data_IF_255742013930
#
_entry.id   IF_255742013930
#
_cell.length_a   1.000
_cell.length_b   1.000
_cell.length_c   1.000
_cell.angle_alpha   90.00
_cell.angle_beta   90.00
_cell.angle_gamma   90.00
#
_symmetry.space_group_name_H-M   'P 1'
#
loop_
_entity.id
_entity.type
_entity.pdbx_description
1 polymer ?
#
# COMPACT_ATOMS: atom_id res chain seq x y z
N UNK A 1 -13.83 7.30 -4.89
CA UNK A 1 -13.66 6.27 -3.56
C UNK A 1 -12.00 6.86 -2.62
N UNK A 2 -11.31 6.42 -2.11
CA UNK A 2 -10.21 6.86 -1.47
C UNK A 2 -9.36 6.36 -2.01
N UNK A 3 -7.94 6.98 -2.12
CA UNK A 3 -6.63 6.05 -2.44
C UNK A 3 -5.88 6.60 -1.45
N UNK A 4 -4.46 5.98 -1.39
CA UNK A 4 -3.35 6.70 -0.60
C UNK A 4 -1.84 5.78 -1.74
N UNK A 5 -1.19 6.97 -1.91
CA UNK A 5 -0.06 6.95 -2.40
C UNK A 5 1.45 6.14 -1.65
N UNK A 6 1.46 4.86 -2.20
CA UNK A 6 2.74 4.39 -1.30
C UNK A 6 4.02 3.70 -2.25
N UNK A 7 5.00 4.02 -1.67
CA UNK A 7 6.40 3.72 -2.57
C UNK A 7 6.90 2.03 -2.92
N UNK A 8 7.23 2.36 -3.61
CA UNK A 8 7.74 0.35 -4.29
C UNK A 8 8.84 0.25 -3.34
N UNK A 9 9.06 -0.81 -3.25
CA UNK A 9 8.64 -2.26 -3.28
C UNK A 9 7.10 -2.29 -1.86
N UNK A 10 6.61 -1.48 -1.46
CA UNK A 10 5.90 -1.61 -0.40
C UNK A 10 4.10 -1.43 -0.86
N UNK A 11 4.14 -0.68 -1.96
CA UNK A 11 2.48 -1.04 -2.28
C UNK A 11 2.22 -2.39 -3.32
N UNK A 12 3.01 -3.08 -3.86
CA UNK A 12 2.92 -4.43 -4.67
C UNK A 12 2.93 -5.36 -2.95
N UNK A 13 3.82 -5.01 -2.36
CA UNK A 13 3.24 -6.27 -1.23
C UNK A 13 2.31 -5.89 -0.04
N UNK A 14 1.71 -5.00 -0.48
CA UNK A 14 0.09 -4.69 0.40
C UNK A 14 -1.10 -5.58 -0.92
N UNK A 15 -0.95 -4.84 -1.63
CA UNK A 15 -2.05 -6.03 -2.34
C UNK A 15 -1.73 -7.26 -2.71
N UNK A 16 -0.31 -7.88 -2.63
CA UNK A 16 -0.32 -9.41 -2.54
C UNK A 16 -0.49 -9.96 -1.53
N UNK A 17 -0.94 -9.10 -0.46
CA UNK A 17 -1.10 -9.58 0.66
C UNK A 17 0.01 -9.97 1.77
N UNK A 18 1.26 -9.42 1.29
CA UNK A 18 2.63 -9.75 2.58
C UNK A 18 2.99 -9.05 3.32
N UNK A 19 2.57 -7.47 2.49
CA UNK A 19 2.60 -6.46 3.76
C UNK A 19 0.84 -6.32 4.60
N UNK A 20 1.28 -6.58 5.72
CA UNK A 20 -0.46 -6.82 6.30
C UNK A 20 0.27 -4.87 7.42
N UNK A 21 0.87 -4.18 7.29
CA UNK A 21 0.95 -2.88 7.81
C UNK A 21 1.55 -1.77 6.97
N UNK A 22 0.62 -0.27 6.94
CA UNK A 22 1.62 0.72 6.28
C UNK A 22 1.90 1.44 7.26
N UNK A 23 2.93 2.03 7.24
CA UNK A 23 3.80 2.92 8.72
C UNK A 23 3.85 4.90 7.65
N UNK A 24 3.30 5.32 8.80
CA UNK A 24 3.13 6.77 8.54
C UNK A 24 3.31 7.67 10.27
N UNK A 25 3.72 8.54 10.11
CA UNK A 25 4.06 9.84 10.97
C UNK A 25 2.83 10.41 11.75
N UNK A 26 1.74 9.76 10.73
CA UNK A 26 0.27 10.18 11.59
C UNK A 26 -0.85 9.08 11.66
N UNK A 27 -1.44 9.06 12.73
CA UNK A 27 -2.42 8.59 13.03
C UNK A 27 -3.58 8.28 11.70
N UNK A 28 -3.82 7.37 11.51
CA UNK A 28 -5.27 6.73 10.37
C UNK A 28 -6.52 7.25 11.45
N UNK A 29 -7.09 8.49 9.89
CA UNK A 29 -8.35 9.11 10.62
C UNK A 29 -9.44 7.82 10.97
N UNK A 30 -10.23 8.42 11.66
CA UNK A 30 -11.08 7.10 12.01
C UNK A 30 -12.30 6.58 10.96
N UNK A 31 -12.51 8.04 10.21
CA UNK A 31 -13.33 7.65 9.09
C UNK A 31 -12.80 6.53 7.89
N UNK A 32 -11.71 6.28 7.95
CA UNK A 32 -10.89 5.01 7.07
C UNK A 32 -10.90 3.34 7.65
N UNK A 33 -10.99 3.61 9.18
CA UNK A 33 -10.86 2.56 9.49
C UNK A 33 -12.34 1.86 9.29
N UNK A 34 -11.98 0.28 9.38
CA UNK A 34 -13.09 -0.61 8.77
C UNK A 34 -13.85 -0.43 6.62
N UNK A 35 -12.98 0.32 6.48
CA UNK A 35 -13.06 1.16 5.04
C UNK A 35 -12.22 0.77 3.89
N UNK A 36 -12.43 0.51 2.48
CA UNK A 36 -11.68 -0.03 1.91
C UNK A 36 -11.29 1.35 0.99
N UNK A 37 -9.51 0.94 0.57
CA UNK A 37 -8.76 2.29 -0.42
C UNK A 37 -8.25 1.62 -1.55
N UNK A 38 -8.18 2.60 -2.40
CA UNK A 38 -6.93 2.43 -3.35
C UNK A 38 -5.40 2.20 -2.80
N UNK A 39 -5.15 1.47 -3.47
CA UNK A 39 -3.32 1.43 -3.65
C UNK A 39 -2.66 1.98 -4.89
N UNK A 40 -1.96 2.96 -4.75
CA UNK A 40 -1.78 3.66 -6.11
C UNK A 40 0.01 3.57 -5.76
N UNK A 41 0.90 2.72 -6.69
CA UNK A 41 1.99 2.58 -6.66
C UNK A 41 2.62 4.39 -6.96
N UNK A 42 3.60 4.83 -5.92
CA UNK A 42 4.04 6.12 -6.36
C UNK A 42 5.12 6.12 -7.95
N UNK A 43 5.25 7.19 -8.26
CA UNK A 43 5.85 7.57 -9.57
C UNK A 43 7.35 7.07 -9.34
N UNK A 44 7.74 7.56 -7.89
CA UNK A 44 9.02 7.40 -7.57
C UNK A 44 9.61 6.35 -6.14
N UNK A 45 9.95 5.32 -6.84
CA UNK A 45 10.12 4.05 -5.62
C UNK A 45 10.78 4.57 -4.62
N UNK A 46 11.35 3.60 -3.65
CA UNK A 46 12.74 3.99 -2.33
C UNK A 46 13.36 3.53 -3.56
N UNK A 47 14.71 4.23 -2.91
CA UNK A 47 15.82 3.77 -3.61
C UNK A 47 16.62 2.69 -2.47
N UNK A 48 16.93 1.73 -3.48
CA UNK A 48 17.31 0.48 -3.03
C UNK A 48 18.49 -0.35 -3.76
N UNK A 49 19.17 0.11 -2.99
CA UNK A 49 20.63 -0.19 -2.93
C UNK A 49 21.31 -1.92 -3.60
N UNK A 50 20.54 -2.44 -2.27
CA UNK A 50 20.35 -3.53 -1.95
C UNK A 50 18.83 -4.27 -1.24
N UNK A 51 19.02 -5.57 -1.06
CA UNK A 51 17.48 -5.75 -0.28
C UNK A 51 18.00 -5.22 1.12
N UNK A 52 19.28 -4.83 1.80
CA UNK A 52 19.01 -5.07 3.40
C UNK A 52 18.89 -2.98 3.49
N UNK A 53 19.16 -2.53 2.51
CA UNK A 53 18.82 -1.02 2.84
C UNK A 53 17.22 -0.69 2.89
N UNK A 54 16.31 -1.70 2.58
CA UNK A 54 14.84 -1.58 2.79
C UNK A 54 13.99 -2.73 3.65
N UNK A 55 14.56 -3.66 4.01
CA UNK A 55 14.17 -4.96 4.56
C UNK A 55 14.89 -4.94 5.67
N UNK A 56 14.51 -5.40 6.43
CA UNK A 56 15.06 -5.99 7.62
C UNK A 56 15.29 -7.81 7.10
N UNK A 57 16.39 -8.00 7.76
CA UNK A 57 16.41 -9.73 7.93
C UNK A 57 14.92 -10.53 7.91
N UNK A 58 14.60 -10.11 8.87
CA UNK A 58 13.14 -11.23 9.60
C UNK A 58 12.32 -10.70 8.09
N UNK A 59 11.70 -9.33 7.41
CA UNK A 59 11.14 -9.12 6.50
C UNK A 59 11.95 -10.06 4.91
N UNK A 60 13.14 -9.89 4.68
CA UNK A 60 13.53 -10.43 3.69
C UNK A 60 13.06 -11.85 3.79
N UNK A 61 13.38 -12.63 4.52
CA UNK A 61 13.72 -14.27 4.48
C UNK A 61 12.28 -14.55 4.61
N UNK A 62 10.93 -13.63 4.97
CA UNK A 62 9.53 -13.95 4.89
C UNK A 62 9.66 -13.59 3.51
N UNK A 63 9.69 -13.39 2.37
CA UNK A 63 9.18 -12.88 1.03
C UNK A 63 9.38 -14.47 0.47
N UNK A 64 8.29 -14.76 -0.67
CA UNK A 64 9.02 -15.73 -1.34
C UNK A 64 9.87 -15.30 -2.09
N UNK A 65 10.56 -16.76 -2.34
CA UNK A 65 11.23 -16.53 -3.50
C UNK A 65 11.48 -15.63 -4.80
N UNK A 66 10.67 -16.24 -5.51
CA UNK A 66 9.53 -15.34 -6.49
C UNK A 66 9.85 -13.90 -6.32
N UNK A 67 9.14 -13.37 -5.18
CA UNK A 67 9.24 -12.12 -5.04
C UNK A 67 10.56 -11.53 -4.64
N UNK A 68 11.27 -12.31 -4.41
CA UNK A 68 12.76 -11.51 -4.00
C UNK A 68 13.44 -11.24 -5.21
N UNK A 69 13.43 -12.52 -6.05
CA UNK A 69 13.77 -11.80 -7.14
C UNK A 69 12.80 -10.73 -8.15
N UNK A 70 11.57 -11.16 -7.97
CA UNK A 70 11.36 -9.84 -8.53
C UNK A 70 11.45 -8.46 -8.18
N UNK A 71 12.04 -8.11 -6.73
CA UNK A 71 12.34 -6.91 -6.24
C UNK A 71 13.93 -6.43 -6.91
N UNK A 72 14.60 -7.79 -6.47
CA UNK A 72 15.85 -7.43 -7.05
C UNK A 72 16.36 -7.39 -8.45
N UNK A 73 15.43 -8.02 -9.41
CA UNK A 73 15.56 -7.88 -11.08
C UNK A 73 15.04 -6.81 -11.33
N UNK A 74 14.23 -5.86 -10.51
CA UNK A 74 12.86 -5.03 -10.63
C UNK A 74 11.72 -5.34 -11.86
N UNK A 75 11.98 -6.94 -11.47
CA UNK A 75 10.60 -7.33 -12.86
C UNK A 75 9.55 -7.34 -12.45
N UNK A 76 8.41 -6.59 -13.44
CA UNK A 76 7.11 -6.21 -13.46
C UNK A 76 6.87 -5.17 -12.64
N UNK A 77 7.57 -4.17 -12.32
CA UNK A 77 7.33 -3.02 -11.47
C UNK A 77 6.42 -2.15 -11.93
N UNK A 78 5.32 -1.92 -11.67
CA UNK A 78 4.61 -0.67 -11.42
C UNK A 78 4.57 0.20 -10.64
N UNK A 79 4.83 1.75 -11.44
CA UNK A 79 4.73 3.10 -11.06
C UNK A 79 3.76 3.71 -11.72
N UNK A 80 3.19 5.35 -10.95
CA UNK A 80 1.48 5.71 -10.94
C UNK A 80 0.87 5.15 -11.80
N UNK A 81 0.65 4.45 -11.07
CA UNK A 81 -0.78 3.67 -11.27
C UNK A 81 -1.11 2.85 -9.57
N UNK A 82 -2.40 3.10 -9.89
CA UNK A 82 -3.33 2.45 -8.92
C UNK A 82 -3.42 1.01 -9.01
N UNK A 83 -3.13 -0.29 -8.64
CA UNK A 83 -2.74 -1.05 -8.68
C UNK A 83 -3.54 -2.49 -7.65
N UNK A 84 -4.21 -1.79 -6.89
CA UNK A 84 -5.49 -2.86 -5.69
C UNK A 84 -5.89 -1.41 -4.99
N UNK A 85 -6.39 -2.71 -4.02
CA UNK A 85 -6.51 -2.01 -3.17
C UNK A 85 -6.95 -2.86 -1.54
N UNK A 86 -6.92 -2.10 -0.60
CA UNK A 86 -7.28 -3.11 0.61
C UNK A 86 -8.04 -2.69 1.99
N UNK A 87 -8.37 -3.13 2.83
CA UNK A 87 -9.38 -2.66 3.91
C UNK A 87 -8.63 -2.18 5.50
N UNK A 88 -8.63 -0.68 5.62
CA UNK A 88 -7.90 -0.54 6.34
C UNK A 88 -8.72 -1.17 7.79
N UNK A 89 -8.07 -1.72 8.82
CA UNK A 89 -9.20 -2.47 9.87
C UNK A 89 -8.72 -2.22 10.92
N UNK A 90 -7.60 -1.22 11.66
CA UNK A 90 -7.00 -0.87 12.56
C UNK A 90 -5.82 0.06 12.60
N UNK A 91 -5.71 0.65 14.06
CA UNK A 91 -4.42 1.32 13.76
C UNK A 91 -3.85 1.88 15.32
N UNK A 92 -2.72 1.08 14.88
CA UNK A 92 -2.01 1.07 16.49
C UNK A 92 -0.27 1.85 16.33
N UNK A 93 -0.28 2.05 17.99
CA UNK A 93 1.85 1.98 17.80
C UNK A 93 2.51 0.80 18.26
N UNK A 94 3.03 0.29 17.43
CA UNK A 94 4.46 -0.92 18.51
C UNK A 94 3.58 -2.37 17.97
N UNK A 95 2.71 -1.96 16.72
CA UNK A 95 2.29 -3.35 16.18
C UNK A 95 3.03 -4.24 16.36
N UNK A 96 2.67 -5.58 16.48
CA UNK A 96 3.80 -6.87 16.66
C UNK A 96 3.97 -7.06 15.36
N UNK A 97 3.34 -7.13 14.49
CA UNK A 97 3.58 -7.46 12.77
C UNK A 97 5.43 -6.98 12.71
N UNK A 98 5.96 -8.12 11.96
CA UNK A 98 7.28 -8.04 11.35
C UNK A 98 7.21 -6.55 10.25
N UNK A 99 6.19 -6.20 9.93
CA UNK A 99 6.26 -4.74 9.48
C UNK A 99 6.09 -3.60 9.59
N UNK A 100 5.96 -3.88 10.58
CA UNK A 100 5.82 -2.43 11.91
C UNK A 100 6.69 -1.76 12.12
N UNK A 101 7.03 -0.68 11.78
CA UNK A 101 8.02 0.01 12.30
C UNK A 101 7.86 0.35 13.73
N UNK A 102 9.03 0.56 14.59
CA UNK A 102 8.97 0.68 16.06
C UNK A 102 8.99 2.43 16.60
N UNK A 103 8.42 2.80 17.24
CA UNK A 103 8.55 4.00 18.33
C UNK A 103 9.64 3.75 19.56
N UNK A 104 10.36 4.58 19.64
CA UNK A 104 10.74 4.43 20.68
C UNK A 104 9.82 4.60 22.02
N UNK A 105 10.02 4.00 23.23
CA UNK A 105 9.25 4.03 23.85
C UNK A 105 9.82 4.32 25.58
N UNK A 106 11.34 4.56 25.41
CA UNK A 106 12.07 4.41 26.23
C UNK A 106 11.73 5.77 27.73
N UNK A 107 11.49 6.98 26.96
CA UNK A 107 11.34 7.65 27.92
C UNK A 107 9.65 8.12 28.77
N UNK A 108 9.13 6.94 28.63
CA UNK A 108 7.50 6.48 28.90
C UNK A 108 6.30 7.75 28.49
N UNK A 109 6.63 8.27 27.37
CA UNK A 109 5.73 8.80 26.08
C UNK A 109 6.57 8.54 24.68
N UNK A 110 5.89 9.01 23.74
CA UNK A 110 5.99 9.04 21.99
C UNK A 110 6.18 10.25 21.43
N UNK A 111 7.97 10.08 21.56
CA UNK A 111 8.61 11.62 20.75
C UNK A 111 8.30 11.15 19.15
N UNK A 112 7.63 11.69 18.36
CA UNK A 112 7.31 11.28 17.01
C UNK A 112 7.20 9.50 16.38
N UNK A 113 5.43 9.39 16.95
CA UNK A 113 5.14 8.40 16.91
C UNK A 113 4.92 8.02 15.51
N UNK A 114 5.55 6.77 15.42
CA UNK A 114 5.09 5.76 14.49
C UNK A 114 4.21 4.78 14.24
N UNK A 115 2.62 5.89 13.58
CA UNK A 115 1.68 4.78 13.52
C UNK A 115 1.78 3.71 12.27
N UNK A 116 0.64 2.15 13.00
CA UNK A 116 1.06 1.46 12.01
C UNK A 116 -0.41 1.75 11.95
N UNK A 117 -0.93 1.39 10.86
CA UNK A 117 -2.20 0.99 9.71
C UNK A 117 -2.36 -0.54 9.52
N UNK A 118 -3.50 -1.15 10.51
CA UNK A 118 -3.21 -2.24 10.21
C UNK A 118 -4.32 -2.57 8.65
N UNK A 119 -4.14 -3.65 7.80
CA UNK A 119 -4.30 -3.73 7.07
C UNK A 119 -4.76 -5.24 6.42
N UNK A 120 -6.29 -4.96 5.95
CA UNK A 120 -6.49 -6.69 5.41
C UNK A 120 -7.45 -6.58 4.45
N UNK A 121 -7.76 -7.80 4.07
CA UNK A 121 -8.42 -8.39 2.74
C UNK A 121 -7.84 -7.56 1.49
N UNK A 122 -6.70 -7.84 0.69
CA UNK A 122 -5.82 -7.15 -0.23
C UNK A 122 -6.55 -7.69 -1.80
N UNK A 123 -6.84 -6.83 -2.47
CA UNK A 123 -7.57 -7.38 -3.72
C UNK A 123 -6.11 -6.73 -4.78
N UNK A 124 -5.55 -7.11 -5.41
CA UNK A 124 -4.31 -7.07 -6.95
C UNK A 124 -5.81 -6.96 -8.02
N UNK A 125 -5.15 -5.86 -8.52
CA UNK A 125 -6.03 -5.53 -9.83
C UNK A 125 -5.35 -6.58 -11.52
N UNK A 126 -6.33 -6.44 -12.02
CA UNK A 126 -5.87 -7.48 -12.82
C UNK A 126 -5.15 -6.66 -13.48
N UNK A 127 -5.09 -5.64 -14.09
CA UNK A 127 -4.61 -4.25 -14.74
C UNK A 127 -4.49 -2.85 -14.57
N UNK A 128 -3.06 -2.53 -14.02
CA UNK A 128 -2.99 -1.17 -13.28
C UNK A 128 -3.99 -0.07 -13.78
N UNK A 129 -4.32 0.55 -13.07
CA UNK A 129 -5.12 2.11 -13.46
C UNK A 129 -4.19 3.31 -13.68
N UNK A 130 -3.96 3.53 -14.76
CA UNK A 130 -2.53 4.46 -14.53
C UNK A 130 -3.17 6.11 -14.27
N UNK A 131 -2.81 6.42 -13.17
CA UNK A 131 -3.00 7.98 -12.38
C UNK A 131 -2.11 8.18 -11.72
N UNK A 132 -1.96 9.91 -11.66
CA UNK A 132 -0.83 10.81 -10.87
C UNK A 132 -1.61 10.74 -9.31
N UNK A 133 -0.07 9.92 -8.90
CA UNK A 133 -0.10 10.03 -7.22
C UNK A 133 -0.71 11.71 -6.30
N UNK A 134 -1.09 11.57 -5.51
CA UNK A 134 -1.22 13.04 -4.64
C UNK A 134 -1.00 12.87 -3.26
N UNK A 135 -0.84 13.42 -2.34
CA UNK A 135 -0.21 13.69 -1.05
C UNK A 135 -1.86 13.09 -0.49
N UNK A 136 -1.23 12.66 1.02
CA UNK A 136 -2.67 11.99 2.17
C UNK A 136 -3.38 10.90 1.36
N UNK A 137 -4.43 11.16 1.83
CA UNK A 137 -5.65 10.58 0.89
C UNK A 137 -6.34 11.53 -0.09
N UNK A 138 -7.02 10.84 -0.85
CA UNK A 138 -7.35 11.57 -2.41
C UNK A 138 -8.31 11.05 -2.96
N UNK A 139 -9.21 11.66 -3.77
CA UNK A 139 -10.44 11.09 -4.08
C UNK A 139 -10.17 10.81 -5.41
N UNK A 140 -10.39 9.29 -5.96
CA UNK A 140 -9.99 8.66 -7.23
C UNK A 140 -11.43 8.85 -7.91
N UNK A 141 -12.20 9.57 -8.63
CA UNK A 141 -13.16 10.12 -9.05
C UNK A 141 -13.87 9.20 -10.34
N UNK A 142 -12.83 8.33 -10.48
CA UNK A 142 -13.20 7.45 -11.64
C UNK A 142 -13.67 6.12 -11.20
N UNK A 143 -14.26 5.82 -10.44
CA UNK A 143 -15.32 4.54 -9.52
C UNK A 143 -16.53 5.45 -9.09
N UNK A 144 -17.63 5.44 -10.01
CA UNK A 144 -19.23 5.75 -9.61
C UNK A 144 -19.40 4.70 -8.57
N UNK A 145 -19.53 5.29 -7.48
CA UNK A 145 -20.19 5.01 -6.02
C UNK A 145 -21.54 4.49 -5.93
N UNK A 146 -22.25 4.22 -7.72
CA UNK A 146 -23.72 4.25 -7.71
C UNK A 146 -24.23 2.91 -7.98
N UNK A 147 -23.24 2.30 -9.09
CA UNK A 147 -23.36 0.88 -9.51
C UNK A 147 -22.56 -0.49 -8.16
N UNK A 148 -22.92 -1.73 -8.62
CA UNK A 148 -21.98 -2.78 -7.74
C UNK A 148 -21.17 -2.98 -8.58
N UNK A 149 -20.13 -2.12 -8.43
CA UNK A 149 -18.84 -1.94 -9.16
C UNK A 149 -18.15 -3.45 -8.88
N UNK A 150 -18.18 -4.60 -8.82
CA UNK A 150 -16.96 -5.97 -8.77
C UNK A 150 -15.64 -4.68 -9.16
N UNK A 151 -15.08 -4.60 -8.43
CA UNK A 151 -13.38 -3.91 -8.08
C UNK A 151 -12.56 -5.01 -9.07
N UNK A 152 -13.12 -5.92 -9.61
CA UNK A 152 -12.75 -7.13 -10.73
C UNK A 152 -12.69 -6.23 -12.00
N UNK A 153 -13.89 -5.63 -12.22
CA UNK A 153 -14.30 -4.76 -13.54
C UNK A 153 -13.87 -3.08 -13.58
N UNK A 154 -13.28 -2.40 -12.83
CA UNK A 154 -12.49 -1.48 -13.09
C UNK A 154 -11.44 -1.48 -13.63
N UNK A 155 -10.89 -2.52 -13.94
CA UNK A 155 -9.91 -2.32 -15.33
C UNK A 155 -10.35 -2.74 -16.59
N UNK A 156 -11.80 -2.92 -16.65
CA UNK A 156 -12.39 -3.34 -18.11
C UNK A 156 -13.07 -1.86 -18.59
N UNK A 157 -13.38 -0.99 -17.60
CA UNK A 157 -14.45 0.05 -18.00
C UNK A 157 -13.36 0.99 -18.97
N UNK A 158 -12.17 1.30 -18.75
CA UNK A 158 -11.14 1.95 -19.76
C UNK A 158 -11.26 2.31 -21.20
N UNK A 159 -11.58 1.30 -21.82
CA UNK A 159 -11.59 1.69 -23.22
C UNK A 159 -12.24 2.37 -23.65
N UNK A 160 -13.38 3.16 -23.06
CA UNK A 160 -13.94 3.90 -23.73
C UNK A 160 -13.92 5.68 -23.64
N UNK A 161 -12.40 5.90 -22.92
CA UNK A 161 -12.08 7.19 -22.93
C UNK A 161 -10.77 7.83 -23.21
N UNK A 162 -9.96 7.18 -24.44
CA UNK A 162 -9.08 8.12 -25.25
C UNK A 162 -10.38 7.81 -26.16
N UNK A 163 -10.79 9.13 -26.59
CA UNK A 163 -11.11 10.00 -27.41
C UNK A 163 -10.71 11.65 -27.08
#
# INVERSE_FOLDING_TARGET
>A
MKAITIKQPWASLIVHGIKDIENRTWACPWKYIGHRVLIHASGKPVEMRNPNSVFTKAQWDSLPVEFQRKIICAEGIVNSAIIGSVEIIGCSINHPSKWAEKTDDSKGYYENPIYNWVLANPILFPEPIPAKGKLSFWEYENINSGEDTCLCVISSKKEIQVM
#
